data_IF_301957563315
#
_entry.id   IF_301957563315
#
_cell.length_a   1.000
_cell.length_b   1.000
_cell.length_c   1.000
_cell.angle_alpha   90.00
_cell.angle_beta   90.00
_cell.angle_gamma   90.00
#
_symmetry.space_group_name_H-M   'P 1'
#
loop_
_entity.id
_entity.type
_entity.pdbx_description
1 polymer ?
#
# COMPACT_ATOMS: atom_id res chain seq x y z
N UNK A 1 25.79 7.65 -44.73
CA UNK A 1 24.64 8.65 -44.43
C UNK A 1 23.38 8.28 -44.20
N UNK A 2 22.73 7.80 -42.69
CA UNK A 2 22.56 6.97 -42.15
C UNK A 2 20.98 8.12 -41.36
N UNK A 3 19.80 7.91 -42.49
CA UNK A 3 18.62 8.82 -41.92
C UNK A 3 18.36 8.10 -40.31
N UNK A 4 18.01 8.90 -39.66
CA UNK A 4 17.57 8.24 -38.33
C UNK A 4 16.36 8.66 -38.71
N UNK A 5 15.17 7.82 -38.32
CA UNK A 5 13.93 7.19 -38.16
C UNK A 5 13.46 8.86 -36.82
N UNK A 6 12.28 9.21 -37.62
CA UNK A 6 12.40 10.81 -36.37
C UNK A 6 10.87 10.18 -35.45
N UNK A 7 10.83 8.84 -35.71
CA UNK A 7 9.70 8.44 -34.67
C UNK A 7 10.29 7.63 -33.54
N UNK A 8 11.29 7.28 -33.44
CA UNK A 8 12.00 6.39 -32.51
C UNK A 8 12.33 7.50 -31.32
N UNK A 9 12.89 8.92 -31.96
CA UNK A 9 13.19 9.98 -30.97
C UNK A 9 12.19 10.56 -30.00
N UNK A 10 10.80 10.19 -30.44
CA UNK A 10 9.93 10.56 -29.72
C UNK A 10 9.29 9.86 -28.48
N UNK A 11 9.73 8.72 -28.99
CA UNK A 11 9.41 7.15 -27.98
C UNK A 11 10.79 7.43 -26.94
N UNK A 12 11.65 7.94 -27.52
CA UNK A 12 12.93 7.83 -26.32
C UNK A 12 13.01 8.35 -25.56
N UNK A 13 12.53 10.29 -26.15
CA UNK A 13 12.60 11.23 -25.26
C UNK A 13 11.58 11.14 -24.15
N UNK A 14 10.16 10.49 -24.63
CA UNK A 14 9.47 10.48 -23.53
C UNK A 14 9.76 9.49 -22.89
N UNK A 15 10.55 8.50 -22.99
CA UNK A 15 10.88 7.01 -21.90
C UNK A 15 12.12 8.12 -20.93
N UNK A 16 12.98 8.80 -21.42
CA UNK A 16 13.75 9.73 -20.82
C UNK A 16 12.87 10.51 -19.79
N UNK A 17 12.43 10.88 -20.06
CA UNK A 17 11.56 11.97 -19.70
C UNK A 17 10.48 11.45 -18.20
N UNK A 18 10.00 9.98 -18.19
CA UNK A 18 9.61 9.34 -17.39
C UNK A 18 10.06 8.66 -16.53
N UNK A 19 11.19 9.51 -15.11
CA UNK A 19 11.42 9.24 -14.09
C UNK A 19 9.93 8.99 -12.83
N UNK A 20 10.12 7.79 -12.71
CA UNK A 20 9.13 7.51 -11.25
C UNK A 20 9.50 7.20 -10.47
N UNK A 21 9.73 8.55 -10.13
CA UNK A 21 10.02 9.03 -8.95
C UNK A 21 9.57 8.50 -7.54
N UNK A 22 9.39 7.48 -7.20
CA UNK A 22 8.59 7.23 -5.96
C UNK A 22 8.83 7.81 -4.38
N UNK A 23 7.35 8.35 -4.24
CA UNK A 23 7.74 8.90 -3.45
C UNK A 23 8.56 8.30 -1.98
N UNK A 24 9.40 9.34 -1.59
CA UNK A 24 10.28 8.51 -0.49
C UNK A 24 9.29 7.83 1.13
N UNK A 25 9.57 6.75 1.50
CA UNK A 25 8.97 6.29 2.09
C UNK A 25 9.91 7.04 3.71
N UNK A 26 8.75 7.89 4.54
CA UNK A 26 9.34 8.50 5.57
C UNK A 26 9.42 7.52 6.87
N UNK A 27 8.72 6.58 6.87
CA UNK A 27 8.48 5.45 7.82
C UNK A 27 7.78 4.00 7.67
N UNK A 28 8.76 3.11 8.56
CA UNK A 28 7.73 1.71 8.66
C UNK A 28 7.51 1.07 9.57
N UNK A 29 6.27 0.83 10.11
CA UNK A 29 5.96 0.35 11.31
C UNK A 29 5.05 -1.07 10.98
N UNK A 30 5.54 -2.25 11.82
CA UNK A 30 4.92 -3.19 12.69
C UNK A 30 3.78 -2.94 13.44
N UNK A 31 2.61 -3.05 13.60
CA UNK A 31 1.68 -3.54 14.71
C UNK A 31 1.88 -4.28 15.49
N UNK A 32 1.98 -3.98 16.75
CA UNK A 32 2.31 -5.00 18.49
C UNK A 32 1.91 -6.66 17.87
N UNK A 33 0.52 -6.66 17.52
CA UNK A 33 -0.27 -7.85 17.28
C UNK A 33 0.63 -8.69 15.99
N UNK A 34 1.36 -8.20 14.97
CA UNK A 34 1.83 -8.87 13.92
C UNK A 34 1.25 -9.19 13.22
N UNK A 35 -0.27 -8.64 13.42
CA UNK A 35 -1.07 -8.96 12.17
C UNK A 35 -1.17 -7.91 10.93
N UNK A 36 -0.48 -6.81 11.16
CA UNK A 36 -0.62 -5.78 10.06
C UNK A 36 0.70 -5.20 10.49
N UNK A 37 1.21 -4.50 9.08
CA UNK A 37 2.34 -3.39 9.24
C UNK A 37 1.83 -2.00 8.16
N UNK A 38 2.33 -0.98 8.06
CA UNK A 38 2.70 -0.08 7.10
C UNK A 38 3.47 0.83 6.82
N UNK A 39 3.50 1.80 6.08
CA UNK A 39 4.41 2.35 5.87
C UNK A 39 3.70 3.87 4.88
N UNK A 40 4.02 5.33 5.51
CA UNK A 40 3.84 6.36 5.18
C UNK A 40 4.45 7.02 4.41
N UNK A 41 4.21 7.80 3.33
CA UNK A 41 5.11 8.75 2.72
C UNK A 41 4.09 10.42 2.85
N UNK A 42 4.80 11.04 2.39
CA UNK A 42 3.95 13.00 2.49
C UNK A 42 2.69 12.39 2.07
N UNK A 43 2.37 11.73 1.20
CA UNK A 43 0.99 11.96 0.78
C UNK A 43 -0.03 10.62 1.09
N UNK A 44 0.45 9.42 1.13
CA UNK A 44 0.01 8.00 1.03
C UNK A 44 0.51 7.58 2.32
N UNK A 45 -0.69 6.62 2.78
CA UNK A 45 -0.37 5.43 3.67
C UNK A 45 -0.67 4.12 2.67
N UNK A 46 0.53 3.28 3.32
CA UNK A 46 0.20 1.96 2.43
C UNK A 46 0.47 1.21 3.83
N UNK A 47 -0.80 0.05 3.95
CA UNK A 47 -1.15 -0.54 4.33
C UNK A 47 -0.47 -2.28 4.30
N UNK A 48 -0.38 -3.38 5.03
CA UNK A 48 0.64 -4.19 4.41
C UNK A 48 -0.55 -5.88 5.50
N UNK A 49 -0.89 -6.33 4.89
CA UNK A 49 -1.63 -7.45 5.83
C UNK A 49 -1.20 -8.69 5.11
N UNK A 50 -0.40 -9.61 5.80
CA UNK A 50 0.48 -10.92 5.42
C UNK A 50 -0.65 -12.15 5.51
N UNK A 51 -0.94 -12.70 3.80
CA UNK A 51 -1.96 -13.53 4.10
C UNK A 51 -1.79 -15.07 3.66
N UNK A 52 -2.12 -16.13 3.60
CA UNK A 52 -1.59 -17.16 3.27
C UNK A 52 -2.20 -17.85 1.88
N UNK A 53 -1.00 -18.16 0.92
CA UNK A 53 -1.29 -18.45 -0.38
C UNK A 53 -2.48 -18.59 -1.07
N UNK A 54 -3.54 -19.07 -0.46
CA UNK A 54 -4.69 -19.23 -1.19
C UNK A 54 -6.35 -18.15 -0.60
N UNK A 55 -5.66 -17.40 -0.15
CA UNK A 55 -6.65 -15.87 -0.22
C UNK A 55 -7.02 -15.63 -1.06
N UNK A 56 -8.34 -15.65 -1.96
CA UNK A 56 -8.89 -15.38 -3.29
C UNK A 56 -9.77 -13.99 -2.71
N UNK A 57 -9.74 -13.15 -3.66
CA UNK A 57 -10.04 -11.81 -3.70
C UNK A 57 -11.61 -11.37 -2.65
N UNK A 58 -11.82 -12.49 -3.02
CA UNK A 58 -13.81 -12.48 -2.53
C UNK A 58 -13.69 -12.94 -1.28
N UNK A 59 -12.64 -13.33 -0.37
CA UNK A 59 -12.33 -13.70 1.18
C UNK A 59 -11.96 -12.14 1.53
N UNK A 60 -12.06 -11.24 1.21
CA UNK A 60 -11.44 -9.94 2.14
C UNK A 60 -12.07 -8.90 1.56
N UNK A 61 -12.14 -8.27 2.39
CA UNK A 61 -13.13 -6.56 2.71
C UNK A 61 -12.34 -5.77 3.20
N UNK A 62 -12.40 -4.73 2.51
CA UNK A 62 -11.30 -3.62 2.97
C UNK A 62 -12.28 -2.25 2.72
N UNK A 63 -12.35 -1.88 3.86
CA UNK A 63 -13.31 -0.31 4.08
C UNK A 63 -13.04 0.42 5.08
N UNK A 64 -12.39 1.53 3.89
CA UNK A 64 -12.31 3.25 4.71
C UNK A 64 -13.77 4.13 4.92
N UNK A 65 -14.21 4.38 6.15
CA UNK A 65 -15.48 4.88 6.35
C UNK A 65 -15.41 6.39 6.98
N UNK A 66 -15.99 7.51 6.60
CA UNK A 66 -16.33 8.51 7.36
C UNK A 66 -17.59 8.38 8.05
N UNK A 67 -17.34 8.84 9.24
CA UNK A 67 -18.79 8.80 10.51
C UNK A 67 -19.16 10.37 10.00
N UNK A 68 -20.57 10.20 10.68
CA UNK A 68 -21.06 11.60 10.66
C UNK A 68 -20.53 12.84 11.26
N UNK A 69 -19.57 12.38 12.79
CA UNK A 69 -19.16 13.24 13.26
C UNK A 69 -17.38 13.45 12.63
N UNK A 70 -17.41 13.20 11.30
CA UNK A 70 -16.17 13.03 10.93
C UNK A 70 -15.05 12.33 11.13
N UNK A 71 -15.70 11.32 12.29
CA UNK A 71 -14.64 10.07 13.01
C UNK A 71 -14.08 9.12 11.03
N UNK A 72 -12.99 8.39 11.02
CA UNK A 72 -12.85 7.89 10.45
C UNK A 72 -12.38 6.74 10.88
N UNK A 73 -12.88 5.48 10.41
CA UNK A 73 -12.82 4.45 10.64
C UNK A 73 -12.01 3.68 9.48
N UNK A 74 -11.38 2.03 9.53
CA UNK A 74 -10.70 1.56 8.76
C UNK A 74 -10.86 0.33 9.00
N UNK A 75 -11.14 -0.89 8.22
CA UNK A 75 -11.73 -2.67 8.66
C UNK A 75 -11.04 -3.00 7.60
N UNK A 76 -10.33 -4.09 8.43
CA UNK A 76 -10.15 -5.12 7.19
C UNK A 76 -9.81 -6.30 7.52
N UNK A 77 -10.64 -7.50 6.76
CA UNK A 77 -11.27 -8.68 7.11
C UNK A 77 -11.31 -9.48 6.22
N UNK A 78 -10.16 -11.06 6.71
CA UNK A 78 -9.89 -11.64 6.21
C UNK A 78 -10.31 -12.84 5.96
N UNK A 79 -10.87 -13.63 5.64
CA UNK A 79 -11.54 -14.77 6.12
C UNK A 79 -12.73 -14.83 6.83
N UNK A 80 -13.34 -14.09 6.81
CA UNK A 80 -14.44 -13.62 7.80
C UNK A 80 -13.59 -13.54 9.53
N UNK A 81 -12.42 -13.54 9.43
CA UNK A 81 -11.26 -12.83 10.47
C UNK A 81 -11.22 -11.62 10.48
N UNK A 82 -11.71 -10.36 11.54
CA UNK A 82 -11.18 -9.32 11.44
C UNK A 82 -9.68 -8.78 12.03
N UNK A 83 -8.90 -8.59 11.03
CA UNK A 83 -7.43 -7.87 11.35
C UNK A 83 -7.21 -6.57 11.76
N UNK A 84 -8.23 -5.85 11.34
CA UNK A 84 -8.44 -4.01 12.02
C UNK A 84 -9.53 -4.21 11.65
N UNK A 85 -10.19 -3.24 12.58
CA UNK A 85 -11.13 -2.46 13.10
C UNK A 85 -11.22 -1.39 13.80
N UNK A 86 -10.67 -0.61 13.80
CA UNK A 86 -10.06 1.01 14.64
C UNK A 86 -9.97 2.30 13.63
N UNK A 87 -10.31 3.28 15.18
CA UNK A 87 -9.96 4.72 14.16
C UNK A 87 -9.15 4.66 13.61
N UNK A 88 -8.84 5.81 12.50
CA UNK A 88 -7.80 6.02 12.04
C UNK A 88 -7.26 7.34 12.95
N UNK A 89 -5.53 7.57 12.93
CA UNK A 89 -5.57 8.37 13.71
C UNK A 89 -5.45 9.52 13.21
N UNK A 90 -5.55 10.12 12.32
CA UNK A 90 -6.16 11.27 11.51
C UNK A 90 -6.75 11.12 9.91
N UNK A 91 -7.01 11.87 9.72
CA UNK A 91 -8.14 11.79 8.25
C UNK A 91 -7.66 11.58 6.71
N UNK A 92 -8.17 10.64 6.15
CA UNK A 92 -8.18 10.07 4.82
C UNK A 92 -8.95 10.32 3.82
N UNK A 93 -8.55 10.18 2.48
CA UNK A 93 -9.44 10.39 1.28
C UNK A 93 -10.16 9.06 1.31
N UNK A 94 -11.29 8.54 2.06
CA UNK A 94 -11.51 7.86 1.97
C UNK A 94 -12.35 6.65 0.80
N UNK A 95 -12.64 7.47 -0.39
CA UNK A 95 -12.77 7.32 -1.98
C UNK A 95 -11.84 6.98 -2.91
N UNK A 96 -10.30 7.31 -2.25
CA UNK A 96 -8.93 7.00 -3.06
C UNK A 96 -8.55 5.49 -2.55
N UNK A 97 -9.23 4.63 -1.78
CA UNK A 97 -9.34 3.70 -0.96
C UNK A 97 -9.02 2.65 -2.42
N UNK A 98 -7.60 2.45 -2.45
CA UNK A 98 -7.60 0.82 -3.35
C UNK A 98 -6.67 -0.24 -2.39
N UNK A 99 -6.94 -1.19 -3.21
CA UNK A 99 -6.24 -2.57 -2.78
C UNK A 99 -6.23 -3.84 -3.51
N UNK A 100 -5.18 -4.71 -3.17
CA UNK A 100 -4.53 -5.63 -3.70
C UNK A 100 -4.17 -6.93 -3.03
N UNK A 101 -4.21 -8.20 -3.50
CA UNK A 101 -3.37 -9.26 -3.06
C UNK A 101 -1.84 -9.29 -3.77
N UNK A 102 -1.39 -9.00 -3.49
CA UNK A 102 -0.05 -9.00 -3.98
C UNK A 102 1.25 -9.44 -3.40
N UNK A 103 2.44 -10.42 -4.16
CA UNK A 103 3.72 -10.92 -3.68
C UNK A 103 4.50 -9.99 -2.67
N UNK A 104 4.91 -9.63 -1.57
CA UNK A 104 5.61 -8.73 -0.48
C UNK A 104 6.06 -7.80 -1.50
N UNK A 105 5.54 -6.21 -0.69
CA UNK A 105 6.38 -5.23 -1.72
C UNK A 105 7.27 -4.95 -1.21
N UNK A 106 8.74 -4.19 -1.73
CA UNK A 106 10.19 -4.24 -0.64
C UNK A 106 9.85 -3.02 0.15
N UNK A 107 8.35 -2.26 0.03
CA UNK A 107 8.26 -1.19 0.90
C UNK A 107 7.71 -2.17 2.49
N UNK A 108 6.74 -2.96 1.80
CA UNK A 108 6.74 -3.66 2.72
C UNK A 108 6.97 -3.70 4.49
N UNK A 109 6.89 -3.37 6.09
CA UNK A 109 7.93 -3.95 6.67
C UNK A 109 7.88 -5.47 6.90
N UNK A 110 7.17 -6.62 6.26
CA UNK A 110 7.62 -7.85 6.19
C UNK A 110 8.03 -8.39 5.20
N UNK A 111 8.38 -7.08 4.44
CA UNK A 111 9.55 -7.70 3.36
C UNK A 111 10.80 -8.47 3.79
N UNK A 112 10.61 -9.78 2.81
CA UNK A 112 11.61 -10.45 3.36
C UNK A 112 12.43 -10.83 2.06
N UNK A 113 13.28 -10.50 1.63
CA UNK A 113 14.36 -11.07 0.29
C UNK A 113 14.10 -12.60 0.22
N UNK A 114 13.67 -12.98 -1.02
CA UNK A 114 13.53 -14.05 -1.70
C UNK A 114 15.17 -14.64 -1.82
N UNK A 115 15.35 -15.78 -1.10
CA UNK A 115 16.61 -16.90 -1.89
C UNK A 115 16.16 -17.71 -2.98
N UNK A 116 17.44 -18.64 -3.24
CA UNK A 116 17.23 -19.68 -4.15
C UNK A 116 16.66 -20.94 -3.46
N UNK A 117 16.07 -20.98 -2.43
CA UNK A 117 15.56 -22.07 -1.72
C UNK A 117 14.23 -21.80 -1.11
N UNK A 118 13.59 -20.88 -1.48
CA UNK A 118 12.22 -20.40 -0.81
C UNK A 118 11.11 -21.17 -2.26
N UNK A 119 10.63 -21.92 -1.35
CA UNK A 119 9.35 -22.86 -2.20
C UNK A 119 8.02 -22.16 -2.51
N UNK A 120 7.80 -20.80 -1.83
CA UNK A 120 6.61 -20.09 -2.47
C UNK A 120 6.62 -18.53 -2.05
N UNK A 121 6.50 -17.75 -2.48
CA UNK A 121 6.53 -16.07 -2.42
C UNK A 121 5.80 -15.87 -1.05
N UNK A 122 5.90 -15.22 -0.46
CA UNK A 122 4.70 -14.71 0.81
C UNK A 122 4.11 -13.31 0.09
N UNK A 123 2.75 -13.71 0.36
CA UNK A 123 1.27 -13.06 -0.40
C UNK A 123 1.41 -11.95 0.95
N UNK A 124 0.70 -11.07 0.65
CA UNK A 124 -0.04 -9.91 1.59
C UNK A 124 -1.01 -8.75 0.60
N UNK A 125 -2.26 -8.47 1.38
CA UNK A 125 -3.21 -7.42 1.07
C UNK A 125 -2.46 -6.39 1.06
N UNK A 126 -2.48 -5.50 0.04
CA UNK A 126 -1.44 -4.20 -0.81
C UNK A 126 -2.63 -3.47 -0.14
N UNK A 127 -2.76 -1.89 0.58
CA UNK A 127 -3.76 -1.54 0.87
C UNK A 127 -3.33 0.29 0.52
N UNK A 128 -3.52 1.04 -0.29
CA UNK A 128 -3.47 2.31 -0.52
C UNK A 128 -4.60 2.93 -0.03
N UNK A 129 -4.51 4.47 1.27
CA UNK A 129 -4.72 5.17 1.29
C UNK A 129 -4.35 6.49 1.44
N UNK A 130 -5.07 7.68 0.42
CA UNK A 130 -4.67 8.94 0.45
C UNK A 130 -4.78 9.61 1.91
N UNK A 131 -3.30 10.38 2.23
CA UNK A 131 -3.76 11.52 3.40
C UNK A 131 -5.17 12.63 3.09
N UNK A 132 -5.68 13.33 3.89
CA UNK A 132 -6.55 14.49 3.51
C UNK A 132 -5.96 15.33 3.40
N UNK A 133 -4.90 15.42 4.30
CA UNK A 133 -3.45 16.43 4.68
C UNK A 133 -1.93 15.93 4.09
N UNK A 134 -2.04 16.39 2.83
CA UNK A 134 -0.45 16.01 2.64
C UNK A 134 0.80 16.46 3.51
N UNK A 135 1.42 15.75 3.45
CA UNK A 135 2.34 16.32 4.03
C UNK A 135 2.76 15.85 5.76
N UNK A 136 1.44 15.42 6.42
CA UNK A 136 1.27 15.06 7.72
C UNK A 136 2.17 13.66 8.08
N UNK A 137 2.98 13.96 8.87
CA UNK A 137 3.25 12.96 9.49
C UNK A 137 2.27 12.40 10.48
N UNK A 138 1.93 10.63 10.81
CA UNK A 138 1.01 10.17 11.23
C UNK A 138 1.92 9.12 11.88
N UNK A 139 2.25 9.26 13.21
CA UNK A 139 2.97 8.44 14.68
C UNK A 139 2.44 7.09 14.95
N UNK A 140 1.39 6.82 14.37
CA UNK A 140 0.34 5.65 14.70
C UNK A 140 -0.50 5.83 13.18
N UNK A 141 -1.10 4.90 12.93
CA UNK A 141 -2.07 4.38 12.06
C UNK A 141 -3.45 4.55 12.77
N UNK A 142 -3.53 3.66 13.98
CA UNK A 142 -5.05 3.87 14.51
C UNK A 142 -4.53 4.44 16.10
N UNK A 143 -5.92 4.55 16.34
CA UNK A 143 -6.15 5.18 17.76
C UNK A 143 -6.60 3.87 18.80
#
# INVERSE_FOLDING_TARGET
>A
MTTKRRGSTFLDEATAAFTVQASPILSRTVDPSKEYGWTQTEEELYIYVPVRPRIVRKGVNVLATQAADGTHWFTVVVDTIPRIHAKLAAMVNCKSLDWEIAPQKEASPFYTRMDLHTTSVPMEICITLVKHTPGEYWPSLLI
#
